data_IF_405285131809
#
_entry.id   IF_405285131809
#
_cell.length_a   1.000
_cell.length_b   1.000
_cell.length_c   1.000
_cell.angle_alpha   90.00
_cell.angle_beta   90.00
_cell.angle_gamma   90.00
#
_symmetry.space_group_name_H-M   'P 1'
#
loop_
_entity.id
_entity.type
_entity.pdbx_description
1 polymer ?
#
# COMPACT_ATOMS: atom_id res chain seq x y z
N UNK A 1 20.64 16.12 -5.06
CA UNK A 1 19.93 16.27 -6.70
C UNK A 1 18.16 15.79 -6.22
N UNK A 2 17.44 16.90 -7.23
CA UNK A 2 15.76 16.70 -6.50
C UNK A 2 15.79 15.29 -6.67
N UNK A 3 14.84 14.59 -6.37
CA UNK A 3 14.12 13.50 -6.68
C UNK A 3 12.80 13.74 -7.22
N UNK A 4 12.53 12.72 -8.26
CA UNK A 4 10.89 13.18 -9.01
C UNK A 4 10.07 12.83 -7.74
N UNK A 5 8.90 13.80 -8.45
CA UNK A 5 7.52 13.89 -7.79
C UNK A 5 7.24 12.54 -7.90
N UNK A 6 6.56 12.32 -6.76
CA UNK A 6 5.31 10.65 -6.98
C UNK A 6 4.55 10.93 -8.10
N UNK A 7 3.84 9.79 -8.79
CA UNK A 7 2.87 10.17 -9.82
C UNK A 7 1.76 9.96 -8.90
N UNK A 8 0.94 10.97 -8.60
CA UNK A 8 -0.69 11.41 -8.13
C UNK A 8 -1.45 12.12 -9.21
N UNK A 9 -2.59 11.08 -9.05
CA UNK A 9 -3.96 11.69 -9.72
C UNK A 9 -4.57 11.00 -8.71
N UNK A 10 -5.74 12.01 -8.51
CA UNK A 10 -7.20 12.14 -7.54
C UNK A 10 -8.29 10.79 -8.34
N UNK A 11 -8.66 10.12 -7.85
CA UNK A 11 -9.41 9.44 -7.78
C UNK A 11 -9.23 7.77 -8.14
N UNK A 12 -7.70 7.54 -8.32
CA UNK A 12 -6.64 6.72 -8.94
C UNK A 12 -6.14 5.95 -7.38
N UNK A 13 -6.29 4.72 -7.30
CA UNK A 13 -5.89 4.08 -5.86
C UNK A 13 -4.30 4.16 -5.80
N UNK A 14 -3.36 3.96 -4.46
CA UNK A 14 -2.18 4.28 -4.34
C UNK A 14 -1.95 3.33 -3.63
N UNK A 15 -0.48 2.26 -3.82
CA UNK A 15 -0.10 1.08 -3.12
C UNK A 15 1.26 2.58 -2.22
N UNK A 16 0.58 2.57 -1.27
CA UNK A 16 1.69 3.11 -0.42
C UNK A 16 2.35 1.94 0.65
N UNK A 17 3.33 2.07 0.74
CA UNK A 17 4.63 1.43 1.78
C UNK A 17 5.55 2.92 2.28
N UNK A 18 5.67 2.60 3.93
CA UNK A 18 6.64 3.01 4.72
C UNK A 18 7.31 2.10 5.43
N UNK A 19 8.64 2.51 5.63
CA UNK A 19 9.29 1.99 6.32
C UNK A 19 10.54 2.11 7.24
N UNK A 20 10.29 0.94 8.57
CA UNK A 20 11.38 1.34 10.07
C UNK A 20 12.62 1.88 9.43
N UNK A 21 13.32 2.65 9.69
CA UNK A 21 14.90 3.25 10.08
C UNK A 21 15.29 1.95 9.95
N UNK A 22 16.59 1.62 9.03
CA UNK A 22 17.43 0.40 8.97
C UNK A 22 16.79 -1.13 9.30
N UNK A 23 15.68 -1.05 8.61
CA UNK A 23 14.17 -1.81 8.72
C UNK A 23 13.88 -2.27 10.21
N UNK A 24 14.27 -1.39 11.08
CA UNK A 24 14.24 -1.76 12.44
C UNK A 24 12.35 -1.87 12.86
N UNK A 25 11.80 -2.19 13.41
CA UNK A 25 10.69 -2.54 14.36
C UNK A 25 10.50 -0.59 14.46
N UNK A 26 9.12 -0.95 13.55
CA UNK A 26 7.90 0.57 13.74
C UNK A 26 6.51 0.18 15.13
N UNK A 27 7.08 -0.76 15.64
CA UNK A 27 5.79 -1.30 16.32
C UNK A 27 6.58 -2.06 17.41
N UNK A 28 6.92 -1.90 18.75
CA UNK A 28 7.08 -2.56 19.55
C UNK A 28 6.04 -2.98 20.12
N UNK A 29 4.98 -3.16 20.28
CA UNK A 29 3.66 -3.85 20.56
C UNK A 29 2.35 -3.18 20.11
N UNK A 30 1.53 -3.79 20.56
CA UNK A 30 -0.21 -3.79 20.22
C UNK A 30 -0.77 -2.25 20.33
N UNK A 31 -0.36 -1.35 21.26
CA UNK A 31 -0.93 -0.28 21.66
C UNK A 31 0.16 0.78 20.93
N UNK A 32 1.08 0.68 20.04
CA UNK A 32 2.09 1.17 19.06
C UNK A 32 0.87 1.04 17.89
N UNK A 33 0.52 0.10 17.43
CA UNK A 33 -0.22 -0.35 16.47
C UNK A 33 -1.50 0.52 16.45
N UNK A 34 -2.39 0.15 17.64
CA UNK A 34 -3.69 1.02 17.92
C UNK A 34 -3.13 2.38 17.83
N UNK A 35 -2.70 3.37 18.06
CA UNK A 35 -2.03 4.64 18.37
C UNK A 35 -1.46 5.07 16.84
N UNK A 36 -1.63 3.92 16.06
CA UNK A 36 -0.65 3.97 14.47
C UNK A 36 -2.20 4.13 13.67
N UNK A 37 -3.21 3.63 13.96
CA UNK A 37 -4.25 3.30 13.44
C UNK A 37 -5.07 4.44 13.73
N UNK A 38 -5.05 4.89 15.12
CA UNK A 38 -6.04 6.46 15.33
C UNK A 38 -5.05 7.15 15.00
N UNK A 39 -4.12 7.42 14.78
CA UNK A 39 -3.07 8.61 13.51
C UNK A 39 -3.58 8.19 12.24
N UNK A 40 -3.51 7.52 11.68
CA UNK A 40 -3.87 7.10 10.55
C UNK A 40 -5.60 7.77 10.20
N UNK A 41 -5.96 6.72 11.12
CA UNK A 41 -7.38 7.47 10.84
C UNK A 41 -8.28 8.95 11.08
N UNK A 42 -7.33 9.99 11.71
CA UNK A 42 -7.86 11.27 12.02
C UNK A 42 -6.83 11.95 10.77
N UNK A 43 -6.30 11.66 9.98
CA UNK A 43 -5.47 11.94 8.87
C UNK A 43 -6.00 11.77 7.81
N UNK A 44 -6.79 10.57 7.48
CA UNK A 44 -8.04 9.91 6.63
C UNK A 44 -9.03 11.32 6.69
N UNK A 45 -9.41 11.41 7.48
CA UNK A 45 -10.61 12.00 7.70
C UNK A 45 -10.28 13.91 7.31
N UNK A 46 -8.92 13.96 7.72
CA UNK A 46 -8.65 15.22 7.64
C UNK A 46 -7.99 15.15 6.32
N UNK A 47 -7.78 14.76 5.23
CA UNK A 47 -7.58 14.95 4.00
C UNK A 47 -8.00 14.11 2.74
N UNK A 48 -9.30 13.86 3.33
CA UNK A 48 -10.21 13.00 2.44
C UNK A 48 -9.30 11.82 1.35
N UNK A 49 -8.50 10.89 2.01
CA UNK A 49 -8.29 10.19 1.71
C UNK A 49 -8.97 8.34 2.20
N UNK A 50 -9.42 7.88 1.03
CA UNK A 50 -10.11 6.51 1.01
C UNK A 50 -9.17 5.39 1.45
N UNK A 51 -8.88 4.30 2.38
CA UNK A 51 -8.53 3.28 2.74
C UNK A 51 -9.07 2.89 2.58
N UNK A 52 -8.37 1.73 1.72
CA UNK A 52 -8.86 0.03 0.78
C UNK A 52 -8.34 -1.17 1.25
N UNK A 53 -7.10 -1.15 1.64
CA UNK A 53 -6.65 -2.06 2.84
C UNK A 53 -5.32 -1.84 3.02
N UNK A 54 -4.87 -2.52 4.22
CA UNK A 54 -3.95 -2.24 4.69
C UNK A 54 -3.28 -3.30 5.42
N UNK A 55 -2.08 -3.38 6.05
CA UNK A 55 -1.30 -4.31 6.70
C UNK A 55 -0.12 -3.82 7.36
N UNK A 56 0.06 -3.49 8.94
CA UNK A 56 1.19 -3.04 10.30
C UNK A 56 2.02 -3.93 10.19
N UNK A 57 3.28 -4.53 9.74
CA UNK A 57 4.20 -5.42 9.57
C UNK A 57 5.44 -4.81 10.42
N UNK A 58 5.91 -5.67 11.60
CA UNK A 58 6.69 -5.08 12.61
C UNK A 58 7.67 -3.93 12.11
N UNK A 59 8.26 -4.13 10.63
CA UNK A 59 9.32 -2.97 10.57
C UNK A 59 8.82 -2.02 9.13
N UNK A 60 7.50 -2.58 8.13
CA UNK A 60 6.86 -1.44 7.85
C UNK A 60 5.27 -1.58 8.05
N UNK A 61 4.77 -0.88 7.10
CA UNK A 61 3.13 -0.60 6.57
C UNK A 61 2.73 -0.59 5.14
N UNK A 62 2.12 -1.51 5.03
CA UNK A 62 1.21 -1.11 3.44
C UNK A 62 0.16 -0.82 3.45
N UNK A 63 -0.13 0.38 2.90
CA UNK A 63 -1.86 0.84 2.46
C UNK A 63 -2.06 0.84 1.50
N UNK A 64 -3.42 0.66 0.89
CA UNK A 64 -3.73 0.99 -0.30
C UNK A 64 -4.87 1.85 -0.18
N UNK A 65 -4.89 3.13 -0.55
CA UNK A 65 -5.45 3.98 -0.39
C UNK A 65 -6.09 5.01 -2.04
N UNK A 66 -7.23 5.62 -1.80
CA UNK A 66 -7.73 6.50 -3.08
C UNK A 66 -7.68 8.37 -2.87
N UNK A 67 -6.63 8.69 -3.22
CA UNK A 67 -7.20 9.92 -2.62
C UNK A 67 -8.16 10.79 -3.41
N UNK A 68 -9.03 11.81 -2.46
CA UNK A 68 -9.97 12.31 -3.62
C UNK A 68 -9.31 14.19 -4.31
N UNK A 69 -8.76 14.18 -3.90
CA UNK A 69 -6.96 15.50 -4.10
C UNK A 69 -5.83 14.97 -4.31
N UNK A 70 -5.73 16.25 -5.07
CA UNK A 70 -4.12 16.20 -5.91
C UNK A 70 -2.80 16.51 -4.72
N UNK A 71 -2.13 15.72 -3.62
CA UNK A 71 -1.40 16.08 -3.31
C UNK A 71 -1.77 15.44 -1.76
N UNK A 72 -3.05 14.87 -1.96
CA UNK A 72 -4.12 14.26 -0.47
C UNK A 72 -2.93 13.44 0.16
N UNK A 73 -2.27 12.15 -0.41
CA UNK A 73 -1.46 11.08 0.34
C UNK A 73 -0.38 11.74 0.73
N UNK A 74 0.29 12.80 0.45
CA UNK A 74 1.50 13.45 0.23
C UNK A 74 1.17 14.29 1.72
N UNK A 75 0.22 15.27 1.93
CA UNK A 75 -0.56 15.88 2.80
C UNK A 75 -0.58 14.76 4.06
N UNK A 76 -1.34 14.16 3.81
CA UNK A 76 -1.66 12.77 4.66
C UNK A 76 -0.43 12.36 5.52
N UNK A 77 0.47 11.58 4.37
CA UNK A 77 1.73 10.94 5.41
C UNK A 77 2.76 11.64 5.89
N UNK A 78 2.95 12.65 5.66
CA UNK A 78 3.42 14.00 6.20
C UNK A 78 3.36 14.43 7.19
N UNK A 79 2.00 14.74 7.46
CA UNK A 79 1.05 15.09 9.06
C UNK A 79 1.03 13.79 9.58
N UNK A 80 0.55 12.63 9.42
CA UNK A 80 0.65 11.62 10.21
C UNK A 80 1.93 11.06 10.57
N UNK A 81 2.75 10.73 9.64
CA UNK A 81 4.09 10.60 10.19
C UNK A 81 4.88 10.72 11.53
N UNK A 82 4.77 12.26 11.44
CA UNK A 82 5.25 13.01 12.21
C UNK A 82 4.64 13.32 13.84
N UNK A 83 3.40 13.07 13.65
CA UNK A 83 2.44 12.86 14.95
C UNK A 83 2.43 11.67 15.34
N UNK A 84 2.97 10.45 14.80
CA UNK A 84 3.07 9.21 14.98
C UNK A 84 4.82 8.70 15.50
N UNK A 85 6.17 9.39 14.64
CA UNK A 85 6.80 9.60 15.53
C UNK A 85 7.39 10.10 16.62
N UNK A 86 6.44 11.38 17.02
CA UNK A 86 6.37 12.39 18.28
C UNK A 86 5.70 11.27 19.60
N UNK A 87 4.94 10.77 19.11
CA UNK A 87 4.26 9.66 20.07
C UNK A 87 5.19 8.25 20.51
N UNK A 88 5.71 7.81 19.53
CA UNK A 88 6.56 6.31 19.84
C UNK A 88 7.73 6.93 20.39
N UNK A 89 8.64 8.38 19.93
CA UNK A 89 9.78 8.36 20.70
C UNK A 89 9.52 8.68 22.08
N UNK A 90 8.15 9.64 22.22
CA UNK A 90 8.11 9.82 23.82
C UNK A 90 7.73 8.60 24.69
N UNK A 91 6.84 7.69 24.08
CA UNK A 91 6.55 6.68 24.72
C UNK A 91 7.77 5.45 24.81
N UNK A 92 8.71 5.82 24.56
CA UNK A 92 9.78 4.76 23.77
C UNK A 92 11.17 5.28 24.37
N UNK A 93 11.51 6.95 24.68
CA UNK A 93 12.47 7.63 25.34
C UNK A 93 13.68 8.00 24.10
N UNK A 94 12.99 7.67 22.82
CA UNK A 94 13.72 7.64 21.84
C UNK A 94 14.03 8.75 21.26
N UNK A 95 14.89 9.01 20.34
CA UNK A 95 14.91 10.28 19.28
C UNK A 95 15.82 10.04 18.25
N UNK A 96 14.75 10.95 17.02
CA UNK A 96 15.14 10.94 15.83
C UNK A 96 14.24 10.02 14.96
N UNK A 97 15.16 9.78 13.69
CA UNK A 97 13.56 9.35 13.01
C UNK A 97 13.36 7.88 13.03
N UNK A 98 11.60 7.59 12.98
CA UNK A 98 11.45 6.30 12.86
C UNK A 98 11.64 5.35 11.66
N UNK A 99 11.28 6.27 10.75
CA UNK A 99 11.07 5.96 8.98
C UNK A 99 12.50 6.49 8.58
N UNK A 100 12.52 5.13 7.53
CA UNK A 100 13.80 4.99 6.74
C UNK A 100 14.10 6.27 5.62
N UNK A 101 13.06 7.25 5.66
CA UNK A 101 13.16 8.51 4.81
C UNK A 101 11.78 8.91 4.47
N UNK A 102 11.04 9.14 3.20
CA UNK A 102 9.81 9.64 2.93
C UNK A 102 8.93 7.85 2.42
N UNK A 103 7.63 7.82 2.13
CA UNK A 103 7.06 6.66 1.99
C UNK A 103 7.48 6.68 0.41
N UNK A 104 7.51 4.99 0.08
CA UNK A 104 7.21 4.96 -1.65
C UNK A 104 5.44 4.97 -2.11
N UNK A 105 5.50 5.18 -2.86
CA UNK A 105 3.81 4.62 -3.70
C UNK A 105 4.10 4.68 -5.38
N UNK A 106 3.27 3.75 -5.38
CA UNK A 106 2.84 3.54 -7.19
C UNK A 106 1.02 3.79 -7.32
N UNK A 107 1.16 3.95 -8.50
CA UNK A 107 -0.33 3.90 -9.02
C UNK A 107 -1.28 2.51 -9.21
N UNK A 108 -2.04 2.00 -8.85
CA UNK A 108 -2.90 1.00 -8.84
C UNK A 108 -4.07 0.89 -9.83
N UNK A 109 -4.08 0.03 -11.04
CA UNK A 109 -5.27 0.07 -11.70
C UNK A 109 -6.33 -0.52 -11.44
N UNK A 110 -7.30 -0.23 -11.45
CA UNK A 110 -8.92 -0.65 -10.69
C UNK A 110 -9.19 -1.99 -11.71
N UNK A 111 -8.57 -2.54 -12.94
CA UNK A 111 -8.78 -3.17 -13.78
C UNK A 111 -7.78 -4.18 -13.54
N UNK A 112 -7.76 -5.53 -12.69
CA UNK A 112 -7.20 -6.48 -12.75
C UNK A 112 -6.35 -6.23 -11.51
N UNK A 113 -5.53 -5.15 -11.37
CA UNK A 113 -4.80 -5.11 -10.55
C UNK A 113 -5.06 -4.82 -8.99
N UNK A 114 -6.00 -4.42 -8.64
CA UNK A 114 -6.73 -3.33 -7.61
C UNK A 114 -6.58 -4.82 -6.26
N UNK A 115 -7.59 -5.49 -6.45
CA UNK A 115 -7.89 -6.96 -5.91
C UNK A 115 -6.47 -8.05 -6.03
N UNK A 116 -5.45 -7.97 -6.70
CA UNK A 116 -4.00 -8.74 -6.18
C UNK A 116 -3.54 -7.94 -5.42
N UNK A 117 -3.64 -6.87 -5.76
CA UNK A 117 -3.12 -5.85 -4.56
C UNK A 117 -2.95 -6.05 -3.13
N UNK A 118 -4.41 -5.75 -3.62
CA UNK A 118 -5.24 -5.78 -2.25
C UNK A 118 -4.71 -7.34 -1.08
N UNK A 119 -4.58 -8.38 -1.92
CA UNK A 119 -4.70 -9.47 -1.59
C UNK A 119 -2.85 -9.87 -1.50
N UNK A 120 -2.34 -9.18 -1.90
CA UNK A 120 -0.36 -8.99 -1.78
C UNK A 120 -0.21 -8.63 -0.30
N UNK A 121 -1.05 -7.01 -0.35
CA UNK A 121 -1.11 -6.65 1.06
C UNK A 121 -1.04 -7.07 2.25
N UNK A 122 -2.74 -7.93 2.24
CA UNK A 122 -2.90 -8.96 3.28
C UNK A 122 -2.00 -10.22 3.53
N UNK A 123 -1.60 -10.50 2.60
CA UNK A 123 -0.46 -11.54 1.98
C UNK A 123 0.74 -11.65 2.68
N UNK A 124 0.88 -10.23 3.30
CA UNK A 124 2.48 -10.35 3.70
C UNK A 124 2.62 -10.89 4.97
N UNK A 125 1.97 -11.18 6.59
CA UNK A 125 2.21 -11.44 7.60
C UNK A 125 2.19 -13.46 7.14
N UNK A 126 1.78 -13.99 5.96
CA UNK A 126 1.92 -15.30 5.63
C UNK A 126 3.18 -15.35 4.73
N UNK A 127 3.82 -14.28 3.85
CA UNK A 127 4.79 -14.45 3.01
C UNK A 127 6.42 -14.59 4.21
N UNK A 128 5.94 -13.40 5.10
CA UNK A 128 7.38 -13.70 6.02
C UNK A 128 7.17 -14.44 7.41
N UNK A 129 6.18 -15.41 6.99
CA UNK A 129 5.92 -16.71 8.29
C UNK A 129 5.76 -16.23 9.31
N UNK A 130 5.10 -14.84 9.52
CA UNK A 130 4.39 -14.88 10.80
C UNK A 130 3.74 -15.75 11.44
N UNK A 131 2.38 -16.07 10.58
CA UNK A 131 1.37 -16.38 10.47
C UNK A 131 0.81 -17.65 9.81
N UNK A 132 0.14 -18.76 9.60
CA UNK A 132 -0.17 -20.03 8.25
C UNK A 132 -1.34 -19.01 8.06
N UNK A 133 -2.07 -18.60 8.22
CA UNK A 133 -3.24 -17.60 6.91
C UNK A 133 -3.29 -16.30 7.93
N UNK A 134 -3.42 -15.63 6.85
CA UNK A 134 -3.81 -14.24 6.72
C UNK A 134 -4.94 -14.04 7.22
N UNK A 135 -6.00 -14.80 7.89
CA UNK A 135 -7.23 -14.62 9.01
C UNK A 135 -6.53 -14.19 10.35
N UNK A 136 -5.26 -15.15 10.79
CA UNK A 136 -4.66 -15.44 11.88
C UNK A 136 -3.54 -13.56 12.64
N UNK A 137 -3.22 -12.90 11.77
CA UNK A 137 -3.08 -11.50 11.51
C UNK A 137 -4.06 -10.26 12.00
N UNK A 138 -4.10 -9.84 13.20
CA UNK A 138 -5.27 -8.83 13.41
C UNK A 138 -5.24 -8.05 13.14
N UNK A 139 -3.94 -7.43 12.26
CA UNK A 139 -3.27 -5.69 11.86
C UNK A 139 -3.36 -5.54 10.73
N UNK A 140 -4.39 -6.42 10.10
CA UNK A 140 -4.06 -6.39 8.59
C UNK A 140 -6.02 -5.96 8.78
N UNK A 141 -6.28 -5.61 7.14
CA UNK A 141 -7.63 -5.42 6.77
C UNK A 141 -8.46 -6.94 6.53
N UNK A 142 -7.63 -7.74 6.44
CA UNK A 142 -8.34 -8.97 5.65
C UNK A 142 -9.21 -9.73 6.33
N UNK A 143 -9.52 -9.53 7.83
CA UNK A 143 -10.78 -10.06 8.37
C UNK A 143 -11.97 -8.86 7.99
N UNK A 144 -11.61 -7.56 7.99
CA UNK A 144 -13.05 -6.67 7.59
C UNK A 144 -13.44 -7.38 6.21
N UNK A 145 -12.85 -7.78 5.11
CA UNK A 145 -13.14 -8.12 4.05
C UNK A 145 -13.71 -9.66 3.62
N UNK A 146 -12.88 -10.70 4.50
CA UNK A 146 -13.03 -12.11 4.56
C UNK A 146 -14.05 -12.40 5.17
N UNK A 147 -14.47 -11.61 6.40
CA UNK A 147 -15.32 -12.21 7.09
C UNK A 147 -16.35 -11.25 7.79
N UNK A 148 -16.27 -9.99 7.11
CA UNK A 148 -17.10 -9.31 7.11
C UNK A 148 -17.15 -8.00 8.45
N UNK A 149 -16.11 -8.15 9.32
CA UNK A 149 -15.88 -7.57 10.41
C UNK A 149 -16.25 -6.14 9.85
N UNK A 150 -16.88 -4.95 10.54
CA UNK A 150 -16.47 -3.81 11.17
C UNK A 150 -15.27 -3.12 11.18
N UNK A 151 -14.78 -2.34 9.84
CA UNK A 151 -13.29 -1.61 10.17
C UNK A 151 -13.50 -0.18 9.90
N UNK A 152 -14.19 0.55 10.52
CA UNK A 152 -14.34 2.24 10.54
C UNK A 152 -13.08 2.50 9.64
N UNK A 153 -11.90 2.60 9.35
CA UNK A 153 -11.32 3.07 8.80
C UNK A 153 -11.18 2.70 7.51
N UNK A 154 -11.61 1.46 6.88
CA UNK A 154 -11.97 1.39 5.44
C UNK A 154 -13.14 1.84 4.97
N UNK A 155 -13.19 2.02 3.95
CA UNK A 155 -13.90 2.56 2.30
C UNK A 155 -13.65 1.37 1.15
N UNK A 156 -14.87 0.44 1.60
CA UNK A 156 -15.21 -0.04 0.27
C UNK A 156 -14.65 0.20 -1.42
N UNK A 157 -13.68 -0.23 -1.94
CA UNK A 157 -13.37 -0.06 -3.30
C UNK A 157 -14.63 -0.50 -4.26
N UNK A 158 -14.76 0.50 -5.56
CA UNK A 158 -15.65 -0.64 -6.14
C UNK A 158 -15.32 -2.07 -6.95
N UNK A 159 -14.09 -2.27 -7.16
CA UNK A 159 -13.80 -4.03 -7.36
C UNK A 159 -13.96 -4.67 -6.35
N UNK A 160 -14.10 -3.98 -4.75
CA UNK A 160 -14.51 -5.00 -3.68
C UNK A 160 -16.11 -5.03 -3.68
N UNK A 161 -16.66 -4.25 -4.20
CA UNK A 161 -18.47 -3.91 -4.08
C UNK A 161 -19.03 -5.08 -5.05
N UNK A 162 -18.20 -5.00 -6.17
CA UNK A 162 -18.66 -6.14 -7.75
C UNK A 162 -18.34 -7.09 -6.93
N UNK A 163 -17.68 -7.63 -5.90
CA UNK A 163 -17.61 -9.42 -5.45
C UNK A 163 -18.87 -9.80 -5.31
N UNK A 164 -19.92 -9.02 -4.90
CA UNK A 164 -21.28 -9.26 -4.35
C UNK A 164 -22.46 -8.50 -3.93
N UNK A 165 -23.45 -8.94 -4.20
CA UNK A 165 -24.72 -7.77 -3.73
C UNK A 165 -24.73 -7.39 -2.35
N UNK A 166 -24.04 -8.09 -1.37
CA UNK A 166 -24.50 -8.53 -0.04
C UNK A 166 -23.30 -8.51 0.89
N UNK A 167 -22.90 -8.00 1.68
CA UNK A 167 -21.51 -7.97 2.65
C UNK A 167 -21.40 -9.36 2.43
N UNK A 168 -22.03 -10.86 2.60
CA UNK A 168 -21.82 -11.97 2.95
C UNK A 168 -21.03 -12.53 1.61
N UNK A 169 -21.90 -12.62 0.83
CA UNK A 169 -21.42 -12.67 -0.85
C UNK A 169 -19.99 -11.96 -1.17
N UNK A 170 -19.60 -10.93 -0.84
CA UNK A 170 -18.42 -10.27 -0.79
C UNK A 170 -17.57 -10.69 0.29
N UNK A 171 -17.33 -11.36 1.07
CA UNK A 171 -16.83 -11.79 2.32
C UNK A 171 -16.79 -13.16 1.87
N UNK A 172 -17.48 -13.87 1.35
CA UNK A 172 -17.00 -15.48 0.41
C UNK A 172 -16.37 -15.09 -0.44
N UNK A 173 -16.63 -14.77 -1.41
CA UNK A 173 -15.96 -14.34 -3.01
C UNK A 173 -14.53 -13.32 -2.61
N UNK A 174 -14.25 -12.57 -1.82
CA UNK A 174 -13.07 -12.23 -1.30
C UNK A 174 -12.38 -13.01 -0.83
N UNK A 175 -12.33 -14.28 0.23
CA UNK A 175 -11.96 -15.17 0.86
C UNK A 175 -11.55 -16.10 -0.34
N UNK A 176 -12.41 -16.39 -0.87
CA UNK A 176 -12.02 -17.34 -2.69
C UNK A 176 -11.07 -17.25 -3.19
N UNK A 177 -10.52 -15.75 -3.16
CA UNK A 177 -9.59 -14.91 -3.61
C UNK A 177 -8.14 -15.76 -3.31
N UNK A 178 -8.03 -15.93 -1.93
CA UNK A 178 -7.01 -16.78 -1.43
C UNK A 178 -6.82 -17.93 -1.14
N UNK A 179 -7.47 -19.25 -1.91
CA UNK A 179 -7.69 -20.30 -2.18
C UNK A 179 -6.94 -20.62 -2.86
N UNK A 180 -5.97 -19.77 -3.61
CA UNK A 180 -4.90 -20.02 -5.11
C UNK A 180 -3.43 -18.92 -4.72
N UNK A 181 -2.67 -19.49 -5.06
CA UNK A 181 -1.51 -18.51 -4.40
C UNK A 181 -1.55 -17.62 -5.73
N UNK A 182 -0.91 -16.22 -5.21
CA UNK A 182 -0.50 -15.20 -5.85
C UNK A 182 0.62 -15.28 -7.26
N UNK A 183 0.16 -15.25 -8.32
CA UNK A 183 1.34 -15.65 -9.06
C UNK A 183 2.91 -14.66 -8.79
N UNK A 184 3.73 -15.38 -9.08
CA UNK A 184 4.99 -15.00 -8.99
C UNK A 184 5.22 -13.45 -9.45
N UNK A 185 4.56 -14.18 -10.71
CA UNK A 185 4.78 -12.59 -12.13
C UNK A 185 4.01 -11.30 -11.39
N UNK A 186 2.58 -11.70 -10.55
CA UNK A 186 2.15 -10.49 -10.14
C UNK A 186 3.03 -10.35 -9.23
N UNK A 187 3.41 -10.79 -8.09
CA UNK A 187 3.98 -10.54 -7.00
C UNK A 187 5.77 -9.72 -7.61
N UNK A 188 6.26 -9.99 -8.51
CA UNK A 188 7.20 -9.50 -8.31
C UNK A 188 6.75 -7.79 -9.36
N UNK A 189 5.98 -8.00 -10.26
CA UNK A 189 5.24 -6.91 -11.02
C UNK A 189 5.18 -5.69 -9.86
N UNK A 190 4.27 -6.14 -8.64
CA UNK A 190 4.25 -4.91 -7.77
C UNK A 190 4.91 -4.33 -7.46
N UNK A 191 6.29 -5.07 -6.58
CA UNK A 191 7.39 -5.01 -5.81
C UNK A 191 8.34 -4.04 -6.66
N UNK A 192 8.50 -4.18 -8.46
CA UNK A 192 9.00 -3.56 -9.03
C UNK A 192 8.43 -1.88 -9.66
N UNK A 193 7.26 -2.05 -9.56
CA UNK A 193 6.46 -0.64 -9.92
C UNK A 193 6.24 0.05 -8.41
N UNK A 194 6.03 -0.28 -7.32
CA UNK A 194 6.54 0.00 -5.80
C UNK A 194 7.80 0.82 -5.60
N UNK A 195 8.61 -0.11 -6.02
CA UNK A 195 10.09 0.13 -5.75
C UNK A 195 10.88 1.51 -6.41
N UNK A 196 10.08 1.28 -8.10
CA UNK A 196 10.57 2.79 -8.68
C UNK A 196 9.27 3.44 -8.98
N UNK A 197 7.93 3.21 -8.14
CA UNK A 197 7.27 4.11 -7.89
C UNK A 197 6.08 4.67 -9.22
N UNK A 198 5.85 3.93 -9.65
CA UNK A 198 5.13 3.92 -10.92
C UNK A 198 4.00 3.31 -11.19
N UNK A 199 3.13 3.00 -12.50
CA UNK A 199 2.06 3.15 -12.47
C UNK A 199 1.83 1.14 -12.98
N UNK A 200 1.37 0.67 -11.48
CA UNK A 200 0.78 -0.83 -11.91
C UNK A 200 -0.23 -0.88 -12.48
N UNK A 201 -0.45 -1.78 -13.99
CA UNK A 201 -1.61 -1.57 -14.50
C UNK A 201 -1.46 -2.32 -15.53
N UNK A 202 -2.44 -1.97 -16.40
CA UNK A 202 -2.77 -2.63 -17.52
C UNK A 202 -1.49 -1.67 -18.91
N UNK A 203 -0.94 -2.48 -19.88
CA UNK A 203 -0.42 -0.91 -20.79
C UNK A 203 -1.56 -0.11 -20.64
N UNK A 204 -2.78 0.10 -21.35
CA UNK A 204 -3.70 1.00 -21.72
C UNK A 204 -3.68 1.79 -20.87
N UNK A 205 -3.70 1.31 -19.36
CA UNK A 205 -3.11 2.26 -17.80
C UNK A 205 -2.46 2.91 -17.80
N UNK A 206 -1.23 2.66 -18.22
CA UNK A 206 0.42 3.07 -17.95
C UNK A 206 0.00 4.20 -19.05
N UNK A 207 -0.01 3.86 -20.65
CA UNK A 207 -0.12 4.84 -21.20
C UNK A 207 -1.50 5.69 -21.09
N UNK A 208 -2.45 5.56 -20.40
CA UNK A 208 -2.76 7.17 -19.95
C UNK A 208 -2.59 7.90 -18.65
N UNK A 209 -1.83 7.30 -17.71
CA UNK A 209 -1.15 7.51 -16.67
C UNK A 209 -0.01 8.64 -17.24
N UNK A 210 0.89 8.36 -18.71
CA UNK A 210 1.61 8.82 -19.28
C UNK A 210 1.16 10.56 -19.89
N UNK A 211 0.26 10.11 -20.22
CA UNK A 211 -1.01 11.06 -21.06
C UNK A 211 -1.50 12.35 -20.42
N UNK A 212 -1.89 12.02 -18.89
CA UNK A 212 -2.38 12.40 -18.06
C UNK A 212 -1.05 12.97 -17.15
N UNK A 213 -0.07 13.08 -16.87
CA UNK A 213 1.01 13.14 -16.11
C UNK A 213 2.40 13.92 -17.00
N UNK A 214 2.58 13.65 -18.04
CA UNK A 214 3.48 13.76 -18.94
C UNK A 214 4.99 13.44 -18.37
N UNK A 215 4.34 12.20 -18.07
CA UNK A 215 5.92 11.50 -17.15
C UNK A 215 5.67 10.15 -16.99
N UNK A 216 7.19 9.49 -17.35
CA UNK A 216 6.68 7.74 -17.89
C UNK A 216 6.25 7.25 -16.25
N UNK A 217 5.69 6.03 -16.75
CA UNK A 217 4.73 5.67 -16.12
C UNK A 217 5.06 4.15 -16.23
N UNK A 218 6.25 3.29 -16.83
CA UNK A 218 6.59 1.84 -16.81
C UNK A 218 7.54 1.57 -15.78
N UNK A 219 8.47 0.64 -15.65
CA UNK A 219 9.28 0.09 -14.74
C UNK A 219 10.56 -0.39 -15.49
N UNK A 220 11.71 0.12 -15.31
CA UNK A 220 12.82 -0.02 -16.48
C UNK A 220 13.41 -1.26 -15.81
N UNK A 221 13.90 -2.09 -16.56
CA UNK A 221 14.90 -3.02 -16.88
C UNK A 221 16.14 -2.86 -15.67
N UNK A 222 16.39 -3.69 -14.53
CA UNK A 222 17.79 -2.92 -13.79
C UNK A 222 18.74 -3.68 -15.11
N UNK A 223 19.92 -2.84 -14.93
CA UNK A 223 20.92 -2.68 -16.23
C UNK A 223 21.44 -1.31 -16.51
N UNK A 224 22.67 -1.55 -16.63
CA UNK A 224 23.32 -0.48 -17.69
C UNK A 224 23.14 -0.70 -18.93
N UNK A 225 22.75 0.19 -19.94
CA UNK A 225 22.28 0.61 -21.20
C UNK A 225 23.24 -0.59 -21.59
N UNK A 226 22.66 -1.32 -22.64
CA UNK A 226 24.19 -1.78 -23.39
C UNK A 226 24.02 -1.34 -24.47
N UNK A 227 25.32 -0.27 -24.90
CA UNK A 227 25.78 0.21 -25.83
C UNK A 227 26.11 -1.44 -26.95
N UNK A 228 24.44 -1.07 -27.83
CA UNK A 228 24.66 -2.38 -28.96
C UNK A 228 25.81 -1.60 -29.65
N UNK A 229 27.09 -1.37 -29.57
CA UNK A 229 28.05 -0.86 -30.63
C UNK A 229 29.36 -1.91 -30.23
N UNK A 230 29.51 -2.70 -29.18
CA UNK A 230 30.44 -3.54 -29.14
C UNK A 230 30.15 -4.65 -28.18
N UNK A 231 29.20 -5.99 -28.83
CA UNK A 231 30.01 -7.25 -28.75
C UNK A 231 30.50 -7.70 -29.66
N UNK A 232 31.57 -8.46 -29.66
CA UNK A 232 32.40 -9.23 -30.40
C UNK A 232 31.52 -10.36 -30.86
#
# INVERSE_FOLDING_TARGET
MARPPRLDIPGIPQHVVQRGNNRLPCFLDDEDRQRYLQCLRQALLRYGCRLHAYVLMSNHVHLLMTPQEKGAVSRLMHAFSRNYVGLFNGRHGRTGTLWEGRYKSCLVDSEGYFLACSRYIELNPVRAWMVAEPGDYPWSSYRAHADGRENPLLTAHACYLELGANAAERAVAYKALFAEALPDKIVHEIRAYLQQQKALGTDRFRAWVEARTQRFATVRQPGRPCDRLNCP
#
